data_IF_623590948256
#
_entry.id   IF_623590948256
#
_cell.length_a   1.000
_cell.length_b   1.000
_cell.length_c   1.000
_cell.angle_alpha   90.00
_cell.angle_beta   90.00
_cell.angle_gamma   90.00
#
_symmetry.space_group_name_H-M   'P 1'
#
loop_
_entity.id
_entity.type
_entity.pdbx_description
1 polymer ?
#
# COMPACT_ATOMS: atom_id res chain seq x y z
N UNK A 1 43.40 21.50 -53.83
CA UNK A 1 44.69 21.80 -53.03
C UNK A 1 44.71 20.90 -52.47
N UNK A 2 45.54 19.43 -52.60
CA UNK A 2 45.47 18.17 -51.99
C UNK A 2 47.05 18.90 -51.05
N UNK A 3 46.41 18.75 -49.34
CA UNK A 3 47.98 18.43 -48.81
C UNK A 3 48.13 17.29 -48.02
N UNK A 4 49.08 16.69 -48.13
CA UNK A 4 50.18 15.52 -48.01
C UNK A 4 49.86 15.08 -46.33
N UNK A 5 49.19 13.69 -45.86
CA UNK A 5 49.33 13.38 -44.86
C UNK A 5 50.92 12.18 -44.87
N UNK A 6 51.63 11.94 -43.80
CA UNK A 6 53.02 11.76 -43.78
C UNK A 6 52.61 9.98 -43.31
N UNK A 7 52.64 9.06 -43.90
CA UNK A 7 53.05 7.53 -43.25
C UNK A 7 53.59 7.93 -42.35
N UNK A 8 53.07 7.05 -40.96
CA UNK A 8 52.87 6.73 -40.13
C UNK A 8 53.03 5.13 -39.68
N UNK A 9 54.21 4.66 -39.96
CA UNK A 9 54.03 3.29 -39.53
C UNK A 9 54.53 3.07 -38.11
N UNK A 10 55.36 3.97 -37.90
CA UNK A 10 55.79 3.93 -36.70
C UNK A 10 54.66 4.57 -35.36
N UNK A 11 53.70 4.92 -35.61
CA UNK A 11 52.38 5.34 -34.57
C UNK A 11 51.68 4.05 -34.39
N UNK A 12 51.43 2.77 -35.42
CA UNK A 12 50.86 1.82 -35.31
C UNK A 12 51.38 0.95 -34.39
N UNK A 13 52.77 0.92 -34.47
CA UNK A 13 54.02 -0.33 -34.18
C UNK A 13 53.59 0.09 -32.22
N UNK A 14 54.00 1.92 -31.99
CA UNK A 14 54.04 2.57 -30.88
C UNK A 14 52.61 2.33 -30.01
N UNK A 15 51.80 2.00 -30.42
CA UNK A 15 50.03 2.05 -29.91
C UNK A 15 50.21 0.40 -29.71
N UNK A 16 50.35 -0.53 -30.66
CA UNK A 16 50.18 -1.86 -30.46
C UNK A 16 51.33 -2.60 -29.47
N UNK A 17 52.28 -1.76 -28.84
CA UNK A 17 53.16 -2.52 -27.94
C UNK A 17 52.56 -2.18 -26.45
N UNK A 18 52.03 -0.79 -26.69
CA UNK A 18 51.54 0.04 -25.74
C UNK A 18 49.91 -0.53 -24.54
N UNK A 19 49.27 -1.41 -25.86
CA UNK A 19 48.49 -2.23 -25.85
C UNK A 19 48.17 -3.54 -25.19
N UNK A 20 49.56 -4.46 -25.40
CA UNK A 20 50.18 -5.69 -25.62
C UNK A 20 51.29 -5.52 -23.88
N UNK A 21 51.44 -4.66 -23.80
CA UNK A 21 52.09 -4.00 -22.50
C UNK A 21 50.87 -3.98 -21.19
N UNK A 22 49.84 -2.89 -21.70
CA UNK A 22 49.00 -2.59 -20.52
C UNK A 22 47.82 -4.04 -20.25
N UNK A 23 47.49 -4.82 -21.00
CA UNK A 23 46.66 -6.16 -21.01
C UNK A 23 48.05 -7.35 -20.60
N UNK A 24 49.22 -6.99 -20.07
CA UNK A 24 50.13 -8.12 -19.09
C UNK A 24 50.29 -7.35 -17.80
N UNK A 25 49.99 -6.01 -17.59
CA UNK A 25 50.26 -5.02 -16.26
C UNK A 25 48.84 -5.65 -15.64
N UNK A 26 47.59 -5.55 -16.65
CA UNK A 26 46.51 -5.54 -16.28
C UNK A 26 46.16 -7.14 -15.55
N UNK A 27 46.78 -7.99 -16.14
CA UNK A 27 46.42 -9.13 -15.91
C UNK A 27 47.18 -9.30 -14.50
N UNK A 28 48.43 -8.99 -14.56
CA UNK A 28 49.24 -9.16 -13.10
C UNK A 28 49.13 -8.81 -11.84
N UNK A 29 48.13 -7.38 -12.31
CA UNK A 29 47.33 -6.49 -10.71
C UNK A 29 46.40 -7.53 -10.37
N UNK A 30 45.00 -7.63 -11.13
CA UNK A 30 44.18 -8.96 -11.21
C UNK A 30 44.33 -10.31 -10.75
N UNK A 31 45.40 -10.55 -11.09
CA UNK A 31 46.03 -11.97 -10.48
C UNK A 31 46.58 -11.94 -8.71
N UNK A 32 47.36 -10.81 -8.62
CA UNK A 32 47.95 -10.36 -7.39
C UNK A 32 46.51 -9.82 -6.65
N UNK A 33 45.86 -9.26 -6.87
CA UNK A 33 44.63 -8.60 -6.12
C UNK A 33 43.17 -10.05 -5.83
N UNK A 34 44.10 -10.91 -6.53
CA UNK A 34 42.76 -12.62 -6.02
C UNK A 34 43.15 -12.95 -5.22
N UNK A 35 44.55 -13.08 -4.96
CA UNK A 35 45.46 -13.74 -3.93
C UNK A 35 45.41 -13.07 -2.55
N UNK A 36 45.06 -11.28 -2.37
CA UNK A 36 44.90 -10.97 -1.33
C UNK A 36 43.61 -10.71 -0.38
N UNK A 37 42.82 -11.53 -1.19
CA UNK A 37 41.12 -11.12 -0.68
C UNK A 37 40.80 -12.67 0.25
N UNK A 38 41.66 -13.27 0.42
CA UNK A 38 41.29 -14.85 0.82
C UNK A 38 42.01 -14.88 2.59
N UNK A 39 42.63 -13.76 3.02
CA UNK A 39 42.85 -13.58 4.36
C UNK A 39 42.47 -12.12 5.10
N UNK A 40 41.42 -12.05 5.90
CA UNK A 40 40.93 -11.55 6.73
C UNK A 40 39.44 -11.00 6.40
N UNK A 41 38.55 -12.29 6.68
CA UNK A 41 37.17 -11.43 6.60
C UNK A 41 36.69 -11.90 8.08
N UNK A 42 36.53 -10.14 8.90
CA UNK A 42 35.71 -10.16 10.05
C UNK A 42 33.99 -11.45 9.95
N UNK A 43 33.85 -12.33 10.78
CA UNK A 43 32.64 -13.23 10.68
C UNK A 43 31.64 -12.20 10.96
N UNK A 44 31.17 -11.01 9.89
CA UNK A 44 30.08 -10.60 10.28
C UNK A 44 29.17 -11.72 10.06
N UNK A 45 28.02 -12.28 11.37
CA UNK A 45 27.49 -13.15 10.79
C UNK A 45 26.19 -11.88 10.49
N UNK A 46 25.83 -12.01 9.12
CA UNK A 46 24.69 -10.92 8.77
C UNK A 46 23.72 -12.32 9.68
N UNK A 47 22.89 -11.77 10.53
CA UNK A 47 21.92 -12.68 10.63
C UNK A 47 20.80 -12.40 9.90
N UNK A 48 21.12 -12.70 8.80
CA UNK A 48 19.38 -13.40 8.13
C UNK A 48 18.46 -13.84 9.52
N UNK A 49 17.49 -12.99 9.61
CA UNK A 49 16.91 -13.55 10.64
C UNK A 49 15.70 -14.27 9.56
N UNK A 50 15.79 -15.23 10.08
CA UNK A 50 14.75 -16.32 8.81
C UNK A 50 13.34 -16.11 9.82
N UNK A 51 12.84 -15.43 8.33
CA UNK A 51 11.50 -14.84 8.88
C UNK A 51 11.05 -16.25 8.51
N UNK A 52 11.06 -17.39 7.96
CA UNK A 52 9.92 -18.74 8.54
C UNK A 52 10.53 -18.70 9.76
N UNK A 53 10.83 -19.09 10.39
CA UNK A 53 11.01 -19.32 11.84
C UNK A 53 10.47 -18.82 12.84
N UNK A 54 9.68 -17.12 12.44
CA UNK A 54 9.25 -16.49 13.40
C UNK A 54 7.47 -16.39 13.00
N UNK A 55 7.06 -17.03 11.51
CA UNK A 55 5.90 -17.04 11.27
C UNK A 55 5.37 -18.49 12.04
N UNK A 56 5.47 -18.81 12.32
CA UNK A 56 5.08 -20.00 13.27
C UNK A 56 4.57 -19.93 14.62
N UNK A 57 4.81 -18.77 15.11
CA UNK A 57 4.01 -18.24 16.27
C UNK A 57 2.49 -17.58 16.39
N UNK A 58 2.02 -16.86 15.30
CA UNK A 58 1.24 -17.02 15.31
C UNK A 58 -0.04 -17.61 14.56
N UNK A 59 -1.28 -18.08 14.96
CA UNK A 59 -2.29 -18.71 14.58
C UNK A 59 -2.76 -17.91 12.97
N UNK A 60 -2.60 -18.56 12.32
CA UNK A 60 -3.04 -18.40 10.68
C UNK A 60 -4.35 -18.15 10.53
N UNK A 61 -5.00 -18.02 11.42
CA UNK A 61 -6.22 -17.33 11.43
C UNK A 61 -6.26 -15.91 11.68
N UNK A 62 -5.66 -15.58 12.41
CA UNK A 62 -4.96 -14.07 12.97
C UNK A 62 -4.29 -13.33 12.19
N UNK A 63 -3.15 -14.06 11.33
CA UNK A 63 -2.63 -13.48 10.69
C UNK A 63 -3.75 -12.80 9.21
N UNK A 64 -2.88 -11.55 8.41
CA UNK A 64 -3.44 -11.03 7.21
C UNK A 64 -2.50 -11.26 6.54
N UNK A 65 -2.79 -12.11 5.64
CA UNK A 65 -2.14 -11.88 4.12
C UNK A 65 -2.79 -11.06 2.61
N UNK A 66 -2.72 -10.27 2.11
CA UNK A 66 -3.38 -9.96 0.77
C UNK A 66 -3.00 -10.89 -0.34
N UNK A 67 -4.51 -11.52 -0.65
CA UNK A 67 -4.16 -12.08 -2.03
C UNK A 67 -5.09 -11.23 -3.63
N UNK A 68 -5.45 -10.66 -3.09
CA UNK A 68 -6.37 -10.16 -4.16
C UNK A 68 -6.05 -8.76 -4.00
N UNK A 69 -5.04 -7.68 -3.36
CA UNK A 69 -5.43 -6.52 -3.17
C UNK A 69 -3.43 -6.58 -3.26
N UNK A 70 -3.36 -5.59 -4.23
CA UNK A 70 -1.61 -5.47 -4.74
C UNK A 70 -1.09 -4.09 -3.78
N UNK A 71 -1.86 -3.37 -3.35
CA UNK A 71 -2.10 -2.07 -2.90
C UNK A 71 -1.09 -1.96 -1.35
N UNK A 72 -1.57 -3.30 -0.49
CA UNK A 72 -0.83 -3.35 0.66
C UNK A 72 0.43 -5.02 0.60
N UNK A 73 0.90 -4.66 1.30
CA UNK A 73 1.73 -5.54 2.07
C UNK A 73 1.78 -5.89 3.48
N UNK A 74 2.09 -6.82 4.23
CA UNK A 74 2.30 -7.44 5.83
C UNK A 74 3.35 -8.37 5.82
N UNK A 75 4.04 -7.84 6.81
CA UNK A 75 5.10 -8.34 7.49
C UNK A 75 5.40 -8.97 8.81
N UNK A 76 5.11 -9.69 9.50
CA UNK A 76 5.40 -9.67 11.47
C UNK A 76 6.36 -9.76 11.52
N UNK A 77 6.42 -9.14 12.68
CA UNK A 77 8.02 -9.30 13.37
C UNK A 77 7.49 -9.63 14.93
N UNK A 78 8.35 -10.31 15.85
CA UNK A 78 7.97 -10.51 16.92
C UNK A 78 6.92 -9.22 18.02
N UNK A 79 6.52 -10.11 19.09
CA UNK A 79 5.64 -9.34 19.57
C UNK A 79 4.41 -8.48 19.28
N UNK A 80 3.89 -8.84 17.89
CA UNK A 80 2.67 -9.14 17.27
C UNK A 80 2.90 -7.53 16.71
N UNK A 81 4.16 -7.09 16.61
CA UNK A 81 4.41 -5.69 15.66
C UNK A 81 4.26 -6.19 14.12
N UNK A 82 3.55 -5.28 13.29
CA UNK A 82 3.26 -5.93 12.17
C UNK A 82 3.79 -4.43 11.47
N UNK A 83 4.61 -5.09 10.04
CA UNK A 83 5.11 -4.01 8.94
C UNK A 83 3.91 -3.95 8.12
N UNK A 84 3.52 -2.64 7.64
CA UNK A 84 2.71 -2.97 6.35
C UNK A 84 3.53 -1.70 5.58
N UNK A 85 3.48 -2.30 4.09
CA UNK A 85 3.85 -1.34 3.30
C UNK A 85 2.97 -1.04 2.38
N UNK A 86 2.87 0.22 1.88
CA UNK A 86 1.60 0.44 1.01
C UNK A 86 2.25 1.36 -0.30
N UNK A 87 1.56 0.75 -1.18
CA UNK A 87 1.76 0.90 -2.75
C UNK A 87 0.63 1.24 -3.50
N UNK A 88 0.78 2.10 -4.66
CA UNK A 88 -0.48 2.11 -5.55
C UNK A 88 -0.04 1.41 -6.81
N UNK A 89 -1.54 0.19 -6.55
CA UNK A 89 -1.37 -0.68 -7.52
C UNK A 89 -1.23 -0.04 -9.07
N UNK A 90 -1.47 1.18 -9.33
CA UNK A 90 -1.84 1.31 -10.59
C UNK A 90 -0.28 2.09 -11.41
N UNK A 91 0.66 2.18 -10.23
CA UNK A 91 1.74 3.05 -10.64
C UNK A 91 2.91 2.46 -9.46
N UNK A 92 3.68 1.64 -9.98
CA UNK A 92 4.90 0.87 -9.63
C UNK A 92 6.41 1.64 -9.26
N UNK A 93 5.95 2.87 -9.80
CA UNK A 93 7.31 3.88 -9.94
C UNK A 93 6.49 4.56 -8.41
N UNK A 94 5.67 4.72 -7.65
CA UNK A 94 4.96 5.96 -7.18
C UNK A 94 5.87 5.60 -5.69
N UNK A 95 5.55 6.44 -4.95
CA UNK A 95 6.37 6.05 -3.38
C UNK A 95 5.68 5.10 -2.72
N UNK A 96 6.92 4.45 -2.09
CA UNK A 96 5.91 3.41 -0.88
C UNK A 96 5.75 4.20 0.41
N UNK A 97 4.95 4.21 0.82
CA UNK A 97 4.23 4.63 2.58
C UNK A 97 4.81 3.00 3.34
N UNK A 98 5.52 3.41 4.56
CA UNK A 98 6.06 2.46 5.49
C UNK A 98 5.53 2.24 6.77
N UNK A 99 4.71 2.03 7.28
CA UNK A 99 3.88 1.50 8.56
C UNK A 99 4.47 0.45 9.36
N UNK A 100 4.99 0.82 10.79
CA UNK A 100 5.13 -0.09 11.51
C UNK A 100 3.74 0.02 12.61
N UNK A 101 3.36 -1.05 12.90
CA UNK A 101 1.82 -1.26 13.58
C UNK A 101 2.25 -2.08 14.76
N UNK A 102 2.10 -1.34 16.21
CA UNK A 102 3.00 -1.50 17.16
C UNK A 102 1.42 -1.53 18.60
N UNK A 103 1.59 -2.93 19.06
CA UNK A 103 0.69 -3.29 20.37
C UNK A 103 1.14 -1.83 20.95
N UNK A 104 0.33 -1.10 21.53
CA UNK A 104 0.33 -0.37 23.21
C UNK A 104 1.07 -0.96 23.88
N UNK A 105 1.76 -0.06 24.84
CA UNK A 105 2.54 -0.87 25.57
C UNK A 105 3.80 -1.76 25.13
N UNK A 106 3.91 -2.02 24.16
CA UNK A 106 5.30 -2.68 23.38
C UNK A 106 6.28 -1.87 23.13
N UNK A 107 7.23 -2.11 23.73
CA UNK A 107 8.61 -1.19 23.16
C UNK A 107 9.31 -2.79 21.92
N UNK A 108 9.06 -1.84 20.58
CA UNK A 108 9.61 -2.97 19.76
C UNK A 108 11.14 -2.50 19.64
N UNK A 109 12.36 -3.79 19.63
CA UNK A 109 13.29 -3.98 19.57
C UNK A 109 14.37 -3.66 18.20
N UNK A 110 13.23 -3.47 17.12
CA UNK A 110 14.22 -3.10 16.02
C UNK A 110 13.16 -2.79 14.83
N UNK A 111 12.82 -1.64 14.70
CA UNK A 111 11.80 -1.06 13.89
C UNK A 111 12.61 -0.51 12.40
N UNK A 112 12.81 -0.53 11.38
CA UNK A 112 13.99 0.41 10.67
C UNK A 112 12.98 1.83 10.68
N UNK A 113 13.98 2.50 10.48
CA UNK A 113 14.23 3.94 10.87
C UNK A 113 13.03 4.69 9.69
N UNK A 114 13.05 4.43 8.55
CA UNK A 114 11.69 4.94 7.42
C UNK A 114 10.18 4.19 7.62
N UNK A 115 10.17 3.71 8.58
CA UNK A 115 8.84 3.52 9.30
C UNK A 115 8.27 3.97 9.71
N UNK A 116 6.78 4.76 10.05
CA UNK A 116 6.12 5.38 10.65
C UNK A 116 5.54 4.50 11.88
N UNK A 117 5.43 4.81 12.84
CA UNK A 117 5.38 3.79 13.93
C UNK A 117 4.02 4.55 14.98
N UNK A 118 2.84 3.40 14.65
CA UNK A 118 1.74 3.80 14.59
C UNK A 118 1.42 2.50 16.66
N UNK A 119 0.90 3.24 16.93
CA UNK A 119 0.24 2.44 18.46
C UNK A 119 -0.92 1.49 18.01
N UNK A 120 -1.48 0.25 18.11
CA UNK A 120 -2.38 -0.40 18.00
C UNK A 120 -3.18 -0.95 18.68
N UNK A 121 -4.17 -1.18 19.30
CA UNK A 121 -5.48 -0.89 18.06
C UNK A 121 -5.76 0.45 18.31
N UNK A 122 -6.19 0.82 17.28
CA UNK A 122 -6.21 2.49 17.03
C UNK A 122 -7.53 2.88 17.94
N UNK A 123 -7.91 3.81 18.21
CA UNK A 123 -9.02 4.01 19.41
C UNK A 123 -10.27 5.18 18.61
N UNK A 124 -9.31 5.82 18.05
CA UNK A 124 -10.09 6.99 17.42
C UNK A 124 -9.74 7.39 15.68
N UNK A 125 -10.39 7.29 14.71
CA UNK A 125 -10.04 7.31 13.46
C UNK A 125 -11.04 8.52 12.48
N UNK A 126 -10.80 9.10 11.52
CA UNK A 126 -11.46 10.28 10.63
C UNK A 126 -11.13 9.80 9.34
N UNK A 127 -12.64 9.26 8.70
CA UNK A 127 -12.59 8.53 7.39
C UNK A 127 -13.10 9.65 6.52
N UNK A 128 -12.41 9.75 5.30
CA UNK A 128 -12.47 10.80 4.40
C UNK A 128 -13.19 10.76 3.47
N UNK A 129 -13.77 9.31 3.15
CA UNK A 129 -14.41 8.81 2.53
C UNK A 129 -15.53 7.55 2.24
N UNK A 130 -16.83 7.12 1.80
CA UNK A 130 -17.95 6.37 2.44
C UNK A 130 -16.93 5.04 1.89
N UNK A 131 -15.85 4.85 0.65
CA UNK A 131 -15.25 3.68 0.80
C UNK A 131 -14.51 3.31 2.32
N UNK A 132 -13.87 4.08 2.82
CA UNK A 132 -12.82 4.18 4.39
C UNK A 132 -13.67 3.30 5.18
N UNK A 133 -15.04 4.54 5.26
CA UNK A 133 -16.10 4.26 6.55
C UNK A 133 -16.69 3.10 6.45
N UNK A 134 -16.89 2.44 5.13
CA UNK A 134 -18.04 1.03 4.81
C UNK A 134 -17.04 -0.25 5.65
N UNK A 135 -15.42 0.05 5.52
CA UNK A 135 -15.04 -0.86 5.89
C UNK A 135 -15.68 -0.85 7.72
N UNK A 136 -15.19 0.05 8.16
CA UNK A 136 -15.69 0.11 9.67
C UNK A 136 -16.97 -0.21 9.83
N UNK A 137 -18.01 0.06 9.00
CA UNK A 137 -19.25 -0.68 9.17
C UNK A 137 -19.20 -1.88 9.31
N UNK A 138 -18.55 -2.65 8.15
CA UNK A 138 -18.68 -3.85 8.27
C UNK A 138 -18.19 -4.93 9.69
N UNK A 139 -17.09 -4.14 9.50
CA UNK A 139 -15.95 -4.87 10.99
C UNK A 139 -16.97 -4.42 11.88
N UNK A 140 -18.35 -4.05 12.15
CA UNK A 140 -18.58 -2.90 13.51
C UNK A 140 -18.34 -2.52 13.99
N UNK A 141 -17.07 -1.77 14.33
CA UNK A 141 -16.29 -0.69 14.43
C UNK A 141 -16.31 0.55 14.31
N UNK A 142 -18.33 1.27 14.43
CA UNK A 142 -18.32 2.40 13.94
C UNK A 142 -18.31 3.22 15.26
N UNK A 143 -17.76 2.63 16.51
CA UNK A 143 -17.47 3.15 17.87
C UNK A 143 -16.31 3.98 17.21
N UNK A 144 -15.38 3.51 16.58
CA UNK A 144 -14.08 4.36 16.56
C UNK A 144 -13.88 5.10 15.43
N UNK A 145 -15.08 5.60 14.91
CA UNK A 145 -15.20 6.63 13.83
C UNK A 145 -15.43 7.84 14.71
N UNK A 146 -14.76 8.89 14.64
CA UNK A 146 -15.46 10.23 15.85
C UNK A 146 -15.07 11.02 14.74
N UNK A 147 -14.88 11.32 13.05
CA UNK A 147 -15.03 12.32 12.09
C UNK A 147 -15.01 11.20 10.59
N UNK A 148 -16.24 12.43 9.69
CA UNK A 148 -16.50 11.98 8.17
C UNK A 148 -16.65 13.59 7.36
N UNK A 149 -16.60 13.27 6.71
CA UNK A 149 -16.78 14.30 5.26
C UNK A 149 -17.71 14.23 5.01
N UNK A 150 -18.30 13.66 4.37
CA UNK A 150 -19.66 13.72 3.59
C UNK A 150 -20.89 12.56 4.00
N UNK A 151 -21.79 13.44 4.49
CA UNK A 151 -23.39 12.65 5.12
C UNK A 151 -24.39 12.53 3.77
N UNK A 152 -24.04 12.75 3.00
CA UNK A 152 -24.96 12.95 1.54
C UNK A 152 -25.84 11.55 1.20
N UNK A 153 -24.84 10.68 1.13
CA UNK A 153 -25.48 9.27 0.84
C UNK A 153 -25.21 8.65 1.44
N UNK A 154 -25.24 8.78 3.52
CA UNK A 154 -25.42 7.92 4.85
C UNK A 154 -26.29 6.97 4.89
N UNK A 155 -26.85 5.93 4.35
CA UNK A 155 -27.48 5.09 4.67
C UNK A 155 -27.63 4.81 6.30
N UNK A 156 -26.50 3.98 6.38
CA UNK A 156 -26.30 3.12 7.53
C UNK A 156 -26.58 3.87 9.32
N UNK A 157 -27.69 3.36 9.68
CA UNK A 157 -28.13 3.52 10.59
C UNK A 157 -27.54 3.87 11.97
N UNK A 158 -26.44 3.47 12.42
CA UNK A 158 -25.71 3.57 13.92
C UNK A 158 -24.84 4.72 13.34
N UNK A 159 -24.64 4.69 12.19
CA UNK A 159 -23.68 6.29 12.05
C UNK A 159 -24.23 7.61 11.84
N UNK A 160 -25.39 7.33 11.28
CA UNK A 160 -26.52 8.59 11.77
C UNK A 160 -26.96 9.23 12.92
N UNK A 161 -27.42 7.91 13.99
CA UNK A 161 -27.41 8.23 15.41
C UNK A 161 -25.79 8.63 15.98
N UNK A 162 -24.60 8.30 15.64
CA UNK A 162 -23.50 9.11 15.75
C UNK A 162 -23.27 10.39 15.69
N UNK A 163 -23.54 10.64 14.47
CA UNK A 163 -23.37 11.45 13.87
C UNK A 163 -24.76 12.63 14.64
N UNK A 164 -25.92 12.33 15.08
CA UNK A 164 -26.80 13.30 16.02
C UNK A 164 -26.64 13.39 17.44
N UNK A 165 -25.96 12.34 17.70
CA UNK A 165 -25.60 12.24 19.03
C UNK A 165 -24.04 13.33 19.36
N UNK A 166 -23.41 13.50 18.64
CA UNK A 166 -21.93 14.10 18.51
C UNK A 166 -20.92 13.36 18.52
N UNK A 167 -20.97 12.02 18.79
CA UNK A 167 -20.10 10.95 18.96
C UNK A 167 -19.59 10.56 17.65
N UNK A 168 -19.59 11.52 16.36
CA UNK A 168 -19.14 11.39 14.99
C UNK A 168 -19.43 12.70 14.81
N UNK A 169 -18.25 13.51 14.21
CA UNK A 169 -18.09 14.85 13.78
C UNK A 169 -17.86 15.13 12.36
N UNK A 170 -18.55 16.29 11.83
CA UNK A 170 -18.77 16.66 10.42
C UNK A 170 -17.80 17.47 9.98
N UNK A 171 -16.19 16.66 9.57
CA UNK A 171 -15.28 17.80 9.53
C UNK A 171 -15.35 18.39 8.35
N UNK A 172 -16.09 18.61 7.53
CA UNK A 172 -15.60 19.41 6.43
C UNK A 172 -16.26 18.46 5.36
N UNK A 173 -15.46 19.29 3.99
CA UNK A 173 -15.53 18.41 2.57
C UNK A 173 -14.06 18.65 2.24
N UNK A 174 -13.66 17.72 1.16
CA UNK A 174 -12.52 18.04 0.28
C UNK A 174 -11.94 18.98 0.03
N UNK A 175 -10.69 19.51 0.72
CA UNK A 175 -10.11 20.89 -0.34
C UNK A 175 -10.71 21.92 0.84
N UNK A 176 -12.09 21.73 1.71
CA UNK A 176 -11.94 22.54 2.63
C UNK A 176 -12.21 21.92 4.12
N UNK A 177 -11.48 21.19 4.74
CA UNK A 177 -11.75 20.74 6.23
C UNK A 177 -11.63 21.84 7.09
N UNK A 178 -12.74 21.24 8.57
CA UNK A 178 -12.68 21.89 9.64
C UNK A 178 -11.34 21.66 10.16
N UNK A 179 -10.21 22.01 10.58
CA UNK A 179 -8.99 21.85 11.04
C UNK A 179 -9.50 21.86 12.61
N UNK A 180 -9.98 22.74 12.89
CA UNK A 180 -10.89 22.73 14.70
C UNK A 180 -11.50 21.53 15.11
N UNK A 181 -12.53 21.51 14.17
CA UNK A 181 -13.40 19.84 14.89
C UNK A 181 -11.79 18.91 14.50
N UNK A 182 -11.44 18.65 13.75
CA UNK A 182 -10.31 17.70 13.31
C UNK A 182 -9.73 17.49 14.55
N UNK A 183 -8.86 18.62 15.06
CA UNK A 183 -8.05 18.53 16.09
C UNK A 183 -9.01 18.64 17.63
N UNK A 184 -10.16 19.14 17.72
CA UNK A 184 -11.44 18.63 18.84
C UNK A 184 -11.31 17.05 19.12
N UNK A 185 -11.62 16.24 18.27
CA UNK A 185 -12.19 15.28 17.93
C UNK A 185 -10.58 14.17 18.40
N UNK A 186 -9.43 14.76 18.54
CA UNK A 186 -8.39 13.85 18.64
C UNK A 186 -7.75 12.74 17.70
N UNK A 187 -8.16 12.41 16.75
CA UNK A 187 -8.03 11.52 16.17
C UNK A 187 -6.60 10.87 16.10
N UNK A 188 -6.70 9.19 16.50
CA UNK A 188 -5.04 8.41 16.60
C UNK A 188 -5.13 8.52 15.00
N UNK A 189 -5.68 8.59 14.27
CA UNK A 189 -5.15 8.38 12.75
C UNK A 189 -6.46 8.79 11.44
N UNK A 190 -6.02 9.75 10.87
CA UNK A 190 -6.83 9.99 9.48
C UNK A 190 -6.79 9.12 8.35
N UNK A 191 -7.42 8.07 7.99
CA UNK A 191 -7.56 7.79 6.46
C UNK A 191 -7.74 8.40 5.04
N UNK A 192 -6.61 8.50 4.84
CA UNK A 192 -6.98 9.89 3.54
C UNK A 192 -6.70 9.42 2.01
N UNK A 193 -7.54 9.93 0.55
CA UNK A 193 -7.14 9.65 -0.20
C UNK A 193 -6.41 10.26 -1.10
N UNK A 194 -4.93 9.84 -1.65
CA UNK A 194 -3.76 10.80 -1.23
C UNK A 194 -3.99 11.68 -2.80
N UNK A 195 -4.93 11.60 -3.89
CA UNK A 195 -5.15 11.98 -5.25
C UNK A 195 -6.13 13.11 -4.98
N UNK A 196 -6.78 13.74 -4.51
CA UNK A 196 -7.98 14.37 -3.89
C UNK A 196 -7.89 16.02 -4.05
N UNK A 197 -7.43 16.73 -4.49
CA UNK A 197 -7.32 18.14 -4.51
C UNK A 197 -6.42 18.68 -2.97
N UNK A 198 -5.59 17.90 -2.70
CA UNK A 198 -4.71 18.99 -1.38
C UNK A 198 -5.74 19.32 -0.51
N UNK A 199 -4.89 19.72 0.50
CA UNK A 199 -5.65 20.45 2.41
C UNK A 199 -5.44 19.39 2.82
N UNK A 200 -4.13 18.59 2.69
CA UNK A 200 -3.73 17.78 4.16
C UNK A 200 -2.66 18.62 4.60
N UNK A 201 -1.88 19.99 4.11
CA UNK A 201 -0.99 19.97 4.74
C UNK A 201 -0.62 20.61 5.92
N UNK A 202 -1.86 21.14 6.49
CA UNK A 202 -2.46 21.28 7.47
C UNK A 202 -2.60 20.50 8.82
N UNK A 203 -3.39 19.77 8.35
CA UNK A 203 -2.79 18.16 9.15
C UNK A 203 -1.61 17.64 9.32
N UNK A 204 -0.94 17.47 8.64
CA UNK A 204 0.62 17.43 8.57
C UNK A 204 1.18 18.38 9.66
N UNK A 205 1.29 19.48 9.43
CA UNK A 205 1.56 20.59 10.12
C UNK A 205 1.02 20.30 11.60
N UNK A 206 -0.04 19.98 12.17
CA UNK A 206 -0.38 20.00 13.43
C UNK A 206 -0.26 18.76 13.77
N UNK A 207 0.58 17.47 13.14
CA UNK A 207 1.39 16.16 13.80
C UNK A 207 0.47 15.35 14.20
N UNK A 208 -1.02 15.39 13.01
CA UNK A 208 -2.02 14.14 12.99
C UNK A 208 -1.18 13.09 12.10
N UNK A 209 -1.42 11.98 12.22
CA UNK A 209 -1.07 11.04 11.59
C UNK A 209 -1.95 10.49 10.24
N UNK A 210 -1.65 10.81 8.97
CA UNK A 210 -2.06 10.54 8.02
C UNK A 210 -1.71 8.70 7.45
N UNK A 211 -2.97 8.35 7.23
CA UNK A 211 -2.88 6.95 6.36
C UNK A 211 -3.22 6.48 4.69
N UNK A 212 -2.83 6.89 4.48
CA UNK A 212 -3.27 6.06 2.92
C UNK A 212 -4.41 5.22 2.52
N UNK A 213 -5.48 5.43 2.19
CA UNK A 213 -6.10 4.12 1.86
C UNK A 213 -6.31 3.76 0.41
N UNK A 214 -5.95 2.76 -0.25
CA UNK A 214 -5.42 3.19 -1.85
C UNK A 214 -6.80 2.46 -2.37
N UNK A 215 -6.89 1.19 -1.43
CA UNK A 215 -8.53 0.30 -1.72
C UNK A 215 -9.29 0.61 -3.38
N UNK A 216 -8.96 2.24 -3.49
CA UNK A 216 -9.96 1.89 -4.65
C UNK A 216 -9.30 2.58 -5.61
N UNK A 217 -8.10 2.28 -5.72
CA UNK A 217 -7.03 1.98 -7.02
C UNK A 217 -6.77 0.30 -7.33
N UNK A 218 -7.59 -0.32 -6.72
CA UNK A 218 -7.41 -1.80 -7.09
C UNK A 218 -8.18 -2.30 -8.33
N UNK A 219 -7.50 -3.13 -8.85
CA UNK A 219 -8.22 -2.92 -10.34
C UNK A 219 -9.38 -4.69 -10.24
N UNK A 220 -9.27 -5.11 -9.30
CA UNK A 220 -10.60 -6.23 -8.80
C UNK A 220 -11.22 -6.07 -7.95
N UNK A 221 -12.52 -6.53 -7.90
CA UNK A 221 -13.79 -6.17 -6.97
C UNK A 221 -12.91 -6.93 -5.90
N UNK A 222 -12.72 -8.05 -5.79
CA UNK A 222 -12.08 -8.37 -4.61
C UNK A 222 -10.66 -8.34 -4.04
N UNK A 223 -9.47 -6.98 -4.65
CA UNK A 223 -8.70 -6.87 -4.48
C UNK A 223 -9.32 -5.37 -3.83
N UNK A 224 -10.21 -4.45 -4.09
CA UNK A 224 -10.94 -3.77 -3.27
C UNK A 224 -11.60 -4.24 -2.03
N UNK A 225 -12.05 -5.12 -2.18
CA UNK A 225 -12.91 -5.45 -0.90
C UNK A 225 -11.85 -6.41 0.22
N UNK A 226 -10.83 -6.67 -0.21
CA UNK A 226 -9.56 -7.13 0.91
C UNK A 226 -9.23 -6.28 1.47
N UNK A 227 -9.44 -4.32 1.05
CA UNK A 227 -8.55 -3.87 2.40
C UNK A 227 -9.95 -3.29 3.62
N UNK A 228 -10.43 -4.51 4.09
CA UNK A 228 -11.12 -4.84 5.04
C UNK A 228 -10.19 -5.45 6.01
N UNK A 229 -9.53 -6.25 5.73
CA UNK A 229 -8.42 -6.47 6.19
C UNK A 229 -6.95 -5.47 6.00
N UNK A 230 -6.76 -4.25 5.73
CA UNK A 230 -5.97 -3.44 6.11
C UNK A 230 -6.74 -2.37 7.33
N UNK A 231 -7.73 -2.77 7.56
CA UNK A 231 -8.76 -1.76 8.21
C UNK A 231 -8.54 -3.09 9.57
N UNK A 232 -8.67 -4.06 9.63
CA UNK A 232 -8.40 -4.83 10.62
C UNK A 232 -7.29 -4.88 11.53
N UNK A 233 -5.88 -4.98 10.72
CA UNK A 233 -5.19 -4.46 11.40
C UNK A 233 -4.73 -3.17 12.00
N UNK A 234 -5.36 -2.04 11.70
CA UNK A 234 -5.53 -1.15 12.89
C UNK A 234 -6.37 -0.93 13.99
N UNK A 235 -7.40 -1.64 13.86
CA UNK A 235 -8.57 -1.64 14.98
C UNK A 235 -7.82 -2.67 15.82
N UNK A 236 -7.06 -3.81 15.34
CA UNK A 236 -6.92 -5.18 15.97
C UNK A 236 -8.46 -6.13 15.91
N UNK A 237 -8.67 -6.39 15.14
CA UNK A 237 -9.69 -7.46 14.25
C UNK A 237 -9.39 -8.24 12.92
N UNK A 238 -8.11 -8.55 13.17
CA UNK A 238 -7.78 -8.76 12.00
C UNK A 238 -8.64 -10.44 11.77
N UNK A 239 -9.10 -11.31 13.00
CA UNK A 239 -9.65 -12.69 12.33
C UNK A 239 -11.23 -12.13 12.01
N UNK A 240 -11.55 -11.24 12.49
CA UNK A 240 -13.10 -10.89 11.61
C UNK A 240 -13.04 -10.28 10.49
N UNK A 241 -11.97 -9.39 10.56
CA UNK A 241 -11.76 -8.79 8.94
C UNK A 241 -11.76 -9.91 7.51
N UNK A 242 -11.03 -11.23 7.94
CA UNK A 242 -10.29 -12.48 7.57
C UNK A 242 -11.70 -13.08 7.43
N UNK A 243 -12.42 -13.23 8.87
CA UNK A 243 -13.93 -13.99 8.14
C UNK A 243 -14.69 -13.06 7.40
N UNK A 244 -15.43 -11.88 7.42
CA UNK A 244 -15.95 -11.10 6.36
C UNK A 244 -14.94 -10.97 5.38
N UNK A 245 -14.08 -11.01 4.94
CA UNK A 245 -13.75 -11.09 3.66
C UNK A 245 -13.65 -12.84 3.32
N UNK A 246 -13.52 -13.59 3.85
CA UNK A 246 -14.05 -14.67 3.23
C UNK A 246 -15.43 -15.04 2.46
N UNK A 247 -16.52 -14.24 3.50
CA UNK A 247 -17.64 -14.44 3.03
C UNK A 247 -18.09 -13.58 1.95
N UNK A 248 -17.37 -12.25 1.43
CA UNK A 248 -17.37 -11.68 0.34
C UNK A 248 -16.90 -12.94 -0.66
N UNK A 249 -15.82 -13.19 -0.57
CA UNK A 249 -15.03 -13.90 -1.66
C UNK A 249 -15.74 -15.30 -1.97
N UNK A 250 -16.29 -15.64 -0.93
CA UNK A 250 -17.48 -17.27 -1.04
C UNK A 250 -18.45 -16.53 -2.52
N UNK A 251 -19.27 -15.27 -1.68
CA UNK A 251 -20.49 -14.71 -2.49
C UNK A 251 -20.14 -14.30 -4.13
N UNK A 252 -18.78 -14.28 -3.92
CA UNK A 252 -18.33 -13.39 -5.17
C UNK A 252 -18.31 -14.52 -5.98
N UNK A 253 -17.37 -15.14 -5.70
CA UNK A 253 -17.38 -16.71 -6.69
C UNK A 253 -18.33 -17.50 -6.90
N UNK A 254 -19.38 -17.57 -6.05
CA UNK A 254 -21.03 -18.29 -5.96
C UNK A 254 -21.60 -17.20 -7.13
N UNK A 255 -21.25 -16.03 -7.56
CA UNK A 255 -21.99 -15.54 -8.44
C UNK A 255 -21.54 -15.91 -9.54
N UNK A 256 -20.10 -15.77 -10.10
CA UNK A 256 -19.28 -15.87 -10.68
C UNK A 256 -18.92 -17.11 -11.48
N UNK A 257 -19.67 -18.23 -10.67
CA UNK A 257 -20.00 -19.47 -11.20
C UNK A 257 -21.32 -19.55 -11.78
N UNK A 258 -22.29 -18.87 -11.32
CA UNK A 258 -23.40 -19.41 -11.99
C UNK A 258 -23.97 -18.16 -13.21
N UNK A 259 -23.17 -17.24 -13.11
CA UNK A 259 -22.81 -15.89 -14.20
C UNK A 259 -22.38 -17.15 -15.55
N UNK A 260 -21.09 -17.89 -15.37
CA UNK A 260 -20.36 -18.38 -16.47
C UNK A 260 -21.22 -19.73 -17.08
N UNK A 261 -22.27 -20.43 -16.75
CA UNK A 261 -23.04 -20.90 -17.76
C UNK A 261 -24.30 -19.72 -18.32
N UNK A 262 -24.52 -18.39 -18.42
CA UNK A 262 -25.36 -18.01 -18.95
C UNK A 262 -24.87 -17.82 -20.38
N UNK A 263 -25.78 -18.49 -21.36
CA UNK A 263 -25.36 -18.42 -22.77
C UNK A 263 -25.67 -16.96 -23.71
N UNK A 264 -26.40 -16.36 -22.70
CA UNK A 264 -26.95 -15.01 -23.46
C UNK A 264 -26.51 -13.68 -22.73
N UNK A 265 -25.19 -13.39 -22.78
CA UNK A 265 -24.83 -11.90 -21.89
C UNK A 265 -25.49 -10.94 -21.92
N UNK A 266 -26.46 -9.96 -21.23
CA UNK A 266 -26.89 -8.83 -21.25
C UNK A 266 -25.55 -7.82 -21.84
N UNK A 267 -25.82 -6.79 -22.56
CA UNK A 267 -24.70 -5.68 -23.18
C UNK A 267 -25.32 -4.86 -22.18
N UNK A 268 -23.92 -4.58 -21.11
CA UNK A 268 -24.46 -3.32 -19.83
C UNK A 268 -23.78 -2.40 -19.89
N UNK A 269 -25.03 -1.39 -19.63
CA UNK A 269 -24.31 -0.12 -19.58
C UNK A 269 -24.46 0.28 -18.52
N UNK A 270 -22.88 1.08 -18.28
CA UNK A 270 -22.73 1.68 -16.32
C UNK A 270 -22.14 3.33 -16.66
N UNK A 271 -22.55 3.88 -16.21
CA UNK A 271 -22.34 5.69 -16.40
C UNK A 271 -23.18 6.85 -15.52
N UNK A 272 -22.59 7.66 -15.75
CA UNK A 272 -23.46 8.95 -15.10
C UNK A 272 -23.24 10.14 -16.45
N UNK A 273 -24.26 10.27 -16.90
CA UNK A 273 -25.00 11.46 -17.32
C UNK A 273 -24.87 12.60 -16.98
N UNK A 274 -23.60 13.28 -17.41
CA UNK A 274 -23.69 14.95 -16.58
C UNK A 274 -23.46 16.04 -17.96
N UNK A 275 -24.63 16.88 -17.65
CA UNK A 275 -24.49 17.94 -18.43
C UNK A 275 -24.32 18.02 -19.75
N UNK A 276 -25.00 16.76 -20.33
CA UNK A 276 -25.38 16.72 -21.97
C UNK A 276 -24.04 15.94 -22.38
N UNK A 277 -23.22 15.08 -21.53
CA UNK A 277 -21.61 14.92 -22.06
C UNK A 277 -22.08 13.08 -21.19
N UNK A 278 -22.19 12.22 -22.18
CA UNK A 278 -22.07 10.74 -21.60
C UNK A 278 -20.83 10.22 -20.97
N UNK A 279 -19.88 9.80 -19.93
CA UNK A 279 -19.25 9.23 -19.50
C UNK A 279 -19.55 7.73 -19.33
N UNK A 280 -19.32 7.42 -20.68
CA UNK A 280 -19.79 5.69 -20.81
C UNK A 280 -18.28 5.09 -20.78
N UNK A 281 -18.75 3.94 -19.52
CA UNK A 281 -17.67 2.95 -19.70
C UNK A 281 -18.52 1.52 -20.04
N UNK A 282 -18.64 1.49 -21.62
CA UNK A 282 -19.25 0.41 -22.00
C UNK A 282 -18.06 -0.84 -22.09
N UNK A 283 -18.75 -1.68 -20.81
CA UNK A 283 -18.04 -3.38 -20.69
C UNK A 283 -19.23 -4.13 -22.12
N UNK A 284 -17.95 -4.44 -22.91
CA UNK A 284 -18.52 -5.35 -24.02
C UNK A 284 -18.07 -6.48 -23.10
N UNK A 285 -18.72 -7.59 -23.71
CA UNK A 285 -19.03 -9.02 -23.39
C UNK A 285 -17.67 -9.95 -24.26
N UNK A 286 -17.08 -9.21 -24.93
CA UNK A 286 -15.83 -9.96 -25.49
C UNK A 286 -14.55 -9.45 -24.66
N UNK A 287 -14.12 -8.11 -23.94
CA UNK A 287 -12.98 -7.58 -23.70
C UNK A 287 -13.19 -8.22 -22.51
N UNK A 288 -13.65 -8.88 -21.63
CA UNK A 288 -13.86 -9.60 -20.27
C UNK A 288 -13.26 -11.39 -20.46
N UNK A 289 -13.32 -11.58 -21.86
CA UNK A 289 -12.25 -13.06 -21.96
C UNK A 289 -11.06 -13.01 -22.01
N UNK A 290 -10.08 -11.53 -22.20
CA UNK A 290 -8.54 -11.81 -22.35
C UNK A 290 -8.29 -11.58 -21.19
N UNK A 291 -8.86 -11.04 -20.00
CA UNK A 291 -8.22 -10.87 -18.85
C UNK A 291 -8.27 -12.44 -17.73
#
# INVERSE_FOLDING_TARGET
>A
VFAYLPKNDEYCARILYLFIVMKRTTAITVSLLSILCVACGPKNKQNSIDLQAITASVSATDSIYPVYAQGFEVKYLPNHVRLVDLRDPQNESSNTFHYALVPRGTKPERIPSDYTVIETPVRSVICMTSLQLSNFIKLEACDKVVGITSTRHLFNKEMNERLKSGKTAKIGIEGNFDNEVIMSVNPDVIFISPFKRGGYDTMREIGILLVPHLGYKEMTPLGQAEWIKFIGLFIGQEKEANEKFAAIEKHYNDLKQLAADVKKRPVVFSGEIRGGLSLIHISEPTRQAEI
#
